data_IF_092260434352
#
_entry.id   IF_092260434352
#
_cell.length_a   1.000
_cell.length_b   1.000
_cell.length_c   1.000
_cell.angle_alpha   90.00
_cell.angle_beta   90.00
_cell.angle_gamma   90.00
#
_symmetry.space_group_name_H-M   'P 1'
#
loop_
_entity.id
_entity.type
_entity.pdbx_description
1 polymer ?
#
# COMPACT_ATOMS: atom_id res chain seq x y z
N UNK A 1 24.02 9.30 16.55
CA UNK A 1 22.87 9.47 15.74
C UNK A 1 21.47 9.12 16.34
N UNK A 2 20.66 10.20 17.21
CA UNK A 2 19.49 9.82 18.11
C UNK A 2 18.52 8.92 16.86
N UNK A 3 18.20 7.42 17.20
CA UNK A 3 17.20 6.74 17.17
C UNK A 3 15.74 6.59 17.42
N UNK A 4 15.20 7.99 17.53
CA UNK A 4 13.80 7.96 18.30
C UNK A 4 13.15 9.00 17.29
N UNK A 5 12.49 8.76 16.44
CA UNK A 5 11.52 8.89 15.17
C UNK A 5 10.73 9.92 15.98
N UNK A 6 10.22 11.08 15.54
CA UNK A 6 9.60 11.86 16.43
C UNK A 6 7.80 11.53 16.55
N UNK A 7 7.60 11.50 17.98
CA UNK A 7 6.31 11.18 18.54
C UNK A 7 5.04 11.42 17.52
N UNK A 8 4.40 10.69 16.81
CA UNK A 8 3.19 10.70 15.78
C UNK A 8 2.03 11.46 16.19
N UNK A 9 2.39 13.03 15.93
CA UNK A 9 1.01 13.59 15.86
C UNK A 9 0.01 13.53 15.85
N UNK A 10 -1.20 13.83 16.05
CA UNK A 10 -3.05 13.68 15.27
C UNK A 10 -3.26 13.69 14.33
N UNK A 11 -1.88 14.04 13.06
CA UNK A 11 -2.30 13.65 11.36
C UNK A 11 -3.16 12.54 11.24
N UNK A 12 -3.58 12.95 9.98
CA UNK A 12 -4.33 11.08 9.18
C UNK A 12 -3.35 10.61 8.64
N UNK A 13 -3.49 9.28 9.08
CA UNK A 13 -2.22 8.60 8.62
C UNK A 13 -2.03 8.08 7.08
N UNK A 14 -1.23 8.14 6.47
CA UNK A 14 -1.13 7.46 4.53
C UNK A 14 -1.10 6.08 4.63
N UNK A 15 -1.57 5.65 4.09
CA UNK A 15 -1.73 4.01 3.85
C UNK A 15 -1.46 3.82 2.42
N UNK A 16 -0.02 4.00 1.65
CA UNK A 16 -0.05 3.43 0.40
C UNK A 16 -0.36 2.15 0.06
N UNK A 17 -1.10 2.15 -0.54
CA UNK A 17 -1.03 0.43 -1.26
C UNK A 17 -0.60 0.31 -2.97
N UNK A 18 0.48 -0.30 -2.92
CA UNK A 18 1.36 -0.85 -4.16
C UNK A 18 0.30 -1.95 -4.73
N UNK A 19 0.20 -2.06 -5.42
CA UNK A 19 -0.39 -3.14 -6.41
C UNK A 19 0.00 -3.63 -7.68
N UNK A 20 0.17 -5.14 -8.22
CA UNK A 20 0.14 -5.72 -9.50
C UNK A 20 -0.48 -6.39 -9.55
N UNK A 21 -1.90 -6.23 -10.40
CA UNK A 21 -2.90 -7.05 -10.65
C UNK A 21 -2.62 -7.73 -11.90
N UNK A 22 -2.17 -8.12 -12.64
CA UNK A 22 -1.83 -9.20 -14.03
C UNK A 22 -3.30 -10.03 -13.89
N UNK A 23 -4.52 -10.39 -13.04
CA UNK A 23 -5.47 -11.57 -13.26
C UNK A 23 -6.53 -11.04 -11.98
N UNK A 24 -7.56 -11.45 -12.21
CA UNK A 24 -8.92 -11.60 -11.86
C UNK A 24 -9.19 -11.81 -10.31
N UNK A 25 -7.79 -12.73 -10.31
CA UNK A 25 -7.90 -13.12 -8.64
C UNK A 25 -7.36 -12.05 -8.19
N UNK A 26 -6.12 -11.63 -8.40
CA UNK A 26 -5.46 -10.63 -8.11
C UNK A 26 -6.21 -9.41 -8.15
N UNK A 27 -7.14 -9.11 -8.52
CA UNK A 27 -7.74 -7.57 -8.80
C UNK A 27 -8.84 -7.92 -7.87
N UNK A 28 -9.55 -8.76 -7.73
CA UNK A 28 -10.49 -9.30 -6.38
C UNK A 28 -9.57 -9.25 -5.09
N UNK A 29 -8.65 -8.88 -4.92
CA UNK A 29 -8.08 -9.32 -3.78
C UNK A 29 -7.52 -7.85 -3.54
N UNK A 30 -7.39 -7.11 -4.27
CA UNK A 30 -6.90 -5.53 -4.19
C UNK A 30 -8.36 -4.81 -3.92
N UNK A 31 -9.53 -5.21 -4.36
CA UNK A 31 -10.62 -4.61 -4.37
C UNK A 31 -11.03 -5.13 -2.85
N UNK A 32 -10.99 -6.39 -2.42
CA UNK A 32 -11.40 -6.77 -0.88
C UNK A 32 -10.17 -5.55 0.00
N UNK A 33 -9.19 -5.37 -0.16
CA UNK A 33 -8.24 -5.08 0.79
C UNK A 33 -8.66 -3.76 0.81
N UNK A 34 -8.59 -2.84 -0.38
CA UNK A 34 -9.25 -1.13 -0.65
C UNK A 34 -10.07 -1.13 0.23
N UNK A 35 -11.48 -1.97 -0.13
CA UNK A 35 -12.75 -2.27 0.83
C UNK A 35 -12.72 -1.88 2.31
N UNK A 36 -11.35 -2.83 2.31
CA UNK A 36 -11.37 -3.11 3.99
C UNK A 36 -10.79 -1.70 4.68
N UNK A 37 -9.76 -1.42 3.76
CA UNK A 37 -8.96 -0.10 4.00
C UNK A 37 -9.60 1.29 4.55
N UNK A 38 -10.81 1.08 3.31
CA UNK A 38 -11.03 2.44 3.43
C UNK A 38 -13.06 2.50 4.34
N UNK A 39 -13.17 1.61 5.03
CA UNK A 39 -14.24 0.57 6.00
C UNK A 39 -14.65 2.43 6.56
N UNK A 40 -15.94 2.74 6.36
CA UNK A 40 -15.56 3.99 7.32
C UNK A 40 -15.85 3.26 8.63
N UNK A 41 -15.81 2.74 9.36
CA UNK A 41 -15.23 2.60 10.98
C UNK A 41 -14.08 2.90 11.15
N UNK A 42 -13.05 2.79 9.86
CA UNK A 42 -11.48 2.87 9.74
C UNK A 42 -11.37 4.68 10.07
N UNK A 43 -11.32 5.39 11.16
CA UNK A 43 -11.29 6.45 11.02
C UNK A 43 -9.66 7.42 10.93
N UNK A 44 -9.17 8.30 10.39
CA UNK A 44 -8.00 9.35 10.36
C UNK A 44 -7.02 8.34 9.59
N UNK A 45 -7.41 7.77 8.57
CA UNK A 45 -6.41 6.84 7.64
C UNK A 45 -6.78 7.30 6.44
N UNK A 46 -5.60 7.80 5.62
CA UNK A 46 -6.25 8.29 4.19
C UNK A 46 -5.38 7.05 3.56
N UNK A 47 -6.35 6.37 2.78
CA UNK A 47 -6.25 4.98 1.65
C UNK A 47 -5.38 5.96 0.31
N UNK A 48 -4.44 6.01 0.17
CA UNK A 48 -3.21 6.17 -1.49
C UNK A 48 -3.25 4.38 -2.48
N UNK A 49 -3.82 4.14 -3.50
CA UNK A 49 -3.45 3.23 -4.47
C UNK A 49 -2.78 4.06 -5.52
N UNK A 50 -1.76 2.86 -5.66
CA UNK A 50 -0.91 3.14 -6.90
C UNK A 50 -0.67 1.40 -7.21
N UNK A 51 -1.01 1.48 -8.97
CA UNK A 51 0.17 0.57 -9.66
C UNK A 51 1.77 0.13 -9.52
N UNK A 52 2.10 -0.82 -9.44
CA UNK A 52 3.43 -1.11 -9.27
C UNK A 52 4.30 -0.73 -9.82
N UNK A 53 3.74 0.09 -11.37
CA UNK A 53 5.05 0.59 -12.12
C UNK A 53 5.09 1.96 -11.83
N UNK A 54 3.85 2.76 -11.49
CA UNK A 54 3.63 3.72 -11.00
C UNK A 54 4.37 4.72 -9.68
N UNK A 55 3.89 3.35 -8.64
CA UNK A 55 4.53 3.88 -7.24
C UNK A 55 6.37 4.41 -7.58
N UNK A 56 6.38 5.09 -6.56
CA UNK A 56 7.89 5.47 -6.88
C UNK A 56 7.95 6.21 -4.87
N UNK A 57 9.61 6.44 -5.07
CA UNK A 57 10.17 6.97 -3.63
C UNK A 57 9.55 7.33 -3.05
N UNK A 58 8.83 8.64 -3.39
CA UNK A 58 8.09 9.77 -3.04
C UNK A 58 6.92 9.39 -2.36
N UNK A 59 6.17 8.50 -3.26
CA UNK A 59 4.99 7.69 -2.33
C UNK A 59 4.86 6.96 -1.17
N UNK A 60 6.19 6.17 -1.37
CA UNK A 60 6.91 5.70 -0.05
C UNK A 60 6.97 6.56 1.00
N UNK A 61 7.93 7.43 0.97
CA UNK A 61 8.25 8.59 1.88
C UNK A 61 7.41 9.34 2.45
N UNK A 62 6.22 9.53 2.03
CA UNK A 62 4.91 10.36 2.10
C UNK A 62 3.76 9.15 3.20
N UNK A 63 4.37 8.05 2.88
CA UNK A 63 3.37 7.09 3.55
C UNK A 63 3.81 6.94 4.72
N UNK A 64 2.52 6.67 5.55
CA UNK A 64 2.92 6.15 6.85
C UNK A 64 3.16 4.36 7.09
N UNK A 65 2.45 3.67 6.19
CA UNK A 65 2.32 2.74 6.58
C UNK A 65 1.67 2.10 4.69
N UNK A 66 2.81 1.06 4.53
CA UNK A 66 2.81 0.55 2.36
C UNK A 66 2.11 -1.09 2.94
N UNK A 67 1.33 -1.19 2.16
CA UNK A 67 0.71 -2.79 2.00
C UNK A 67 1.08 -2.88 0.29
N UNK A 68 1.34 -4.03 0.34
CA UNK A 68 2.33 -5.03 -0.80
C UNK A 68 1.52 -5.84 -1.51
N UNK A 69 0.18 -5.50 -2.60
CA UNK A 69 -0.45 -6.26 -3.60
C UNK A 69 0.34 -7.10 -4.33
N UNK A 70 1.39 -8.15 -4.07
CA UNK A 70 1.75 -8.80 -5.75
C UNK A 70 1.64 -10.34 -5.86
N UNK A 71 1.33 -10.87 -7.22
CA UNK A 71 1.16 -12.14 -6.95
C UNK A 71 2.47 -13.04 -6.74
N UNK A 72 2.33 -14.39 -5.98
CA UNK A 72 3.45 -15.11 -5.69
C UNK A 72 3.86 -15.54 -7.21
N UNK A 73 5.31 -15.35 -7.60
CA UNK A 73 5.82 -16.38 -8.93
C UNK A 73 6.74 -16.75 -8.06
N UNK A 74 6.44 -18.44 -8.48
CA UNK A 74 7.15 -20.17 -7.78
C UNK A 74 8.07 -19.44 -6.78
N UNK A 75 6.77 -19.02 -5.76
CA UNK A 75 6.80 -18.89 -4.34
C UNK A 75 8.05 -17.56 -3.89
N UNK A 76 7.78 -16.82 -4.87
CA UNK A 76 8.95 -15.61 -4.45
C UNK A 76 7.62 -14.51 -4.91
N UNK A 77 7.52 -12.93 -4.24
CA UNK A 77 6.99 -11.79 -4.74
C UNK A 77 7.15 -11.88 -6.47
N UNK A 78 6.04 -11.70 -6.90
CA UNK A 78 6.28 -11.21 -8.55
C UNK A 78 6.98 -9.85 -8.65
N UNK A 79 8.17 -9.61 -9.56
CA UNK A 79 8.78 -8.32 -10.19
C UNK A 79 7.54 -7.86 -10.84
N UNK A 80 7.95 -6.44 -11.12
CA UNK A 80 6.98 -6.12 -12.64
C UNK A 80 7.80 -5.56 -13.00
N UNK A 81 7.65 -6.07 -14.73
CA UNK A 81 8.41 -5.48 -15.85
C UNK A 81 7.65 -4.26 -16.24
N UNK A 82 8.17 -3.47 -17.20
CA UNK A 82 7.69 -2.65 -17.91
C UNK A 82 7.10 -3.19 -19.62
#
# INVERSE_FOLDING_TARGET
>A
MSGAGPARSLSVSRLLIVHHTPSPATQAMLEAVVSGASDPEITGVQVVRRPALAANAVDVLESDAVLLGTPANIGYMSGVNV
#
